data_IF_191559325449
#
_entry.id   IF_191559325449
#
_cell.length_a   1.000
_cell.length_b   1.000
_cell.length_c   1.000
_cell.angle_alpha   90.00
_cell.angle_beta   90.00
_cell.angle_gamma   90.00
#
_symmetry.space_group_name_H-M   'P 1'
#
loop_
_entity.id
_entity.type
_entity.pdbx_description
1 polymer ?
#
# COMPACT_ATOMS: atom_id res chain seq x y z
N UNK A 1 5.32 13.26 -23.99
CA UNK A 1 4.31 12.09 -23.63
C UNK A 1 4.63 11.26 -22.60
N UNK A 2 5.71 11.03 -21.97
CA UNK A 2 5.79 10.26 -20.64
C UNK A 2 5.22 10.49 -19.63
N UNK A 3 5.10 11.73 -19.43
CA UNK A 3 4.70 12.10 -17.89
C UNK A 3 3.14 11.68 -17.65
N UNK A 4 2.60 10.81 -18.90
CA UNK A 4 1.14 10.56 -18.81
C UNK A 4 1.42 8.69 -18.45
N UNK A 5 2.40 8.01 -18.47
CA UNK A 5 2.96 6.88 -18.03
C UNK A 5 2.90 7.03 -16.56
N UNK A 6 3.87 7.71 -16.14
CA UNK A 6 3.88 7.75 -14.15
C UNK A 6 2.97 8.15 -13.91
N UNK A 7 1.91 8.85 -14.23
CA UNK A 7 0.57 9.03 -13.48
C UNK A 7 -0.01 7.61 -13.59
N UNK A 8 -0.23 6.95 -14.33
CA UNK A 8 -0.69 6.08 -14.74
C UNK A 8 -0.40 4.58 -13.50
N UNK A 9 0.73 4.76 -13.48
CA UNK A 9 1.40 4.04 -12.25
C UNK A 9 1.32 4.42 -10.77
N UNK A 10 1.17 5.52 -10.33
CA UNK A 10 0.65 6.34 -9.53
C UNK A 10 -1.05 5.66 -9.59
N UNK A 11 -1.65 6.12 -10.25
CA UNK A 11 -3.49 5.87 -10.34
C UNK A 11 -3.53 4.06 -9.67
N UNK A 12 -2.49 3.25 -10.65
CA UNK A 12 -2.72 1.81 -10.50
C UNK A 12 -2.52 1.64 -8.71
N UNK A 13 -1.04 1.80 -8.30
CA UNK A 13 -0.92 1.92 -6.85
C UNK A 13 -1.76 2.42 -6.22
N UNK A 14 -2.89 3.87 -6.08
CA UNK A 14 -3.93 4.47 -5.56
C UNK A 14 -5.07 3.20 -5.66
N UNK A 15 -5.35 2.52 -6.79
CA UNK A 15 -6.37 2.14 -6.73
C UNK A 15 -6.18 0.54 -5.72
N UNK A 16 -4.69 -0.24 -5.84
CA UNK A 16 -4.29 -1.11 -4.83
C UNK A 16 -4.96 -0.65 -3.45
N UNK A 17 -4.25 0.38 -3.15
CA UNK A 17 -4.69 0.62 -1.65
C UNK A 17 -6.38 1.01 -1.50
N UNK A 18 -6.64 1.23 -2.61
CA UNK A 18 -8.29 1.52 -2.73
C UNK A 18 -8.86 0.40 -2.20
N UNK A 19 -8.68 -0.82 -3.44
CA UNK A 19 -8.47 -2.30 -2.91
C UNK A 19 -8.38 -2.60 -1.63
N UNK A 20 -7.75 -2.69 -0.98
CA UNK A 20 -7.42 -3.04 0.42
C UNK A 20 -9.15 -2.95 1.20
N UNK A 21 -9.63 -1.92 0.87
CA UNK A 21 -11.14 -1.55 1.61
C UNK A 21 -11.75 -2.70 0.98
N UNK A 22 -11.80 -3.63 0.61
CA UNK A 22 -12.29 -4.54 -0.71
C UNK A 22 -12.15 -5.89 0.02
N UNK A 23 -11.18 -6.45 0.21
CA UNK A 23 -10.30 -7.47 1.05
C UNK A 23 -9.89 -7.97 1.90
N UNK A 24 -9.80 -9.11 2.20
CA UNK A 24 -9.42 -9.21 3.78
C UNK A 24 -8.11 -9.65 3.46
N UNK A 25 -6.87 -9.35 4.63
CA UNK A 25 -5.58 -9.79 4.67
C UNK A 25 -6.27 -11.15 5.43
N UNK A 26 -6.77 -12.00 6.06
CA UNK A 26 -6.63 -13.69 6.37
C UNK A 26 -8.38 -13.61 6.74
N UNK A 27 -8.52 -15.04 6.77
CA UNK A 27 -10.00 -15.44 6.88
C UNK A 27 -9.32 -16.68 8.34
N UNK A 28 -10.31 -17.06 9.21
CA UNK A 28 -10.41 -18.03 10.31
C UNK A 28 -11.85 -19.11 9.99
N UNK A 29 -11.44 -19.99 10.24
CA UNK A 29 -12.43 -21.17 9.91
C UNK A 29 -13.29 -20.78 11.59
N UNK A 30 -12.85 -20.48 12.86
CA UNK A 30 -13.87 -20.54 13.80
C UNK A 30 -14.03 -18.97 14.14
N UNK A 31 -15.00 -18.28 14.46
CA UNK A 31 -15.53 -17.12 15.62
C UNK A 31 -14.58 -17.12 16.99
N UNK A 32 -13.63 -16.20 16.60
CA UNK A 32 -13.29 -15.65 17.85
C UNK A 32 -13.74 -14.17 18.36
N UNK A 33 -14.05 -14.18 19.42
CA UNK A 33 -14.78 -13.37 20.17
C UNK A 33 -12.86 -11.80 20.01
N UNK A 34 -13.51 -10.45 19.26
CA UNK A 34 -12.70 -9.74 19.18
C UNK A 34 -11.52 -9.57 17.94
N UNK A 35 -11.02 -10.30 17.44
CA UNK A 35 -10.29 -10.01 16.17
C UNK A 35 -11.24 -10.93 15.18
N UNK A 36 -11.67 -11.90 14.87
CA UNK A 36 -12.61 -12.57 13.85
C UNK A 36 -14.00 -12.43 14.25
N UNK A 37 -14.21 -11.88 15.25
CA UNK A 37 -15.93 -11.59 15.43
C UNK A 37 -16.94 -12.30 14.10
N UNK A 38 -16.40 -11.78 13.24
CA UNK A 38 -17.02 -11.94 11.88
C UNK A 38 -15.88 -13.16 11.03
N UNK A 39 -15.29 -13.83 11.16
CA UNK A 39 -14.56 -15.09 10.88
C UNK A 39 -13.31 -14.30 9.61
N UNK A 40 -13.16 -12.85 9.55
CA UNK A 40 -12.36 -11.93 8.40
C UNK A 40 -10.91 -11.07 9.25
N UNK A 41 -10.11 -11.08 8.93
CA UNK A 41 -9.11 -9.81 9.49
C UNK A 41 -8.81 -8.65 7.90
N UNK A 42 -9.48 -7.92 8.51
CA UNK A 42 -9.57 -6.96 7.70
C UNK A 42 -8.82 -5.31 7.92
N UNK A 43 -9.01 -4.12 6.97
CA UNK A 43 -8.57 -3.06 7.59
C UNK A 43 -9.39 -2.36 8.57
N UNK A 44 -10.61 -2.74 8.64
CA UNK A 44 -11.64 -2.40 9.64
C UNK A 44 -11.59 -2.80 11.56
N UNK A 45 -10.62 -3.55 11.48
CA UNK A 45 -10.52 -4.50 12.87
C UNK A 45 -9.37 -3.87 13.75
N UNK A 46 -8.88 -2.36 12.78
CA UNK A 46 -7.40 -1.40 13.88
C UNK A 46 -7.66 -0.52 12.78
N UNK A 47 -7.81 1.03 13.44
CA UNK A 47 -7.98 2.11 12.85
C UNK A 47 -6.67 2.48 12.76
N UNK A 48 -5.55 2.21 12.49
CA UNK A 48 -4.02 2.44 12.33
C UNK A 48 -3.97 1.91 11.28
N UNK A 49 -4.67 0.78 10.82
CA UNK A 49 -4.22 0.24 9.20
C UNK A 49 -5.33 1.17 7.89
N UNK A 50 -6.40 1.65 8.31
CA UNK A 50 -7.42 2.75 7.97
C UNK A 50 -6.19 3.68 7.86
N UNK A 51 -5.82 4.41 8.74
CA UNK A 51 -5.10 5.53 8.60
C UNK A 51 -3.85 5.61 7.36
N UNK A 52 -3.12 4.13 8.04
CA UNK A 52 -1.91 3.60 6.94
C UNK A 52 -2.21 3.60 5.49
N UNK A 53 -3.57 3.16 5.05
CA UNK A 53 -4.20 2.48 4.08
C UNK A 53 -4.58 3.95 3.24
N UNK A 54 -5.19 4.36 3.67
CA UNK A 54 -6.02 5.88 3.95
C UNK A 54 -4.86 6.59 3.18
N UNK A 55 -3.87 7.48 3.97
CA UNK A 55 -2.72 8.14 3.33
C UNK A 55 -2.31 7.51 2.13
N UNK A 56 -1.92 5.75 2.23
CA UNK A 56 -1.31 5.66 0.96
C UNK A 56 -1.79 6.18 -0.17
N UNK A 57 -3.53 5.81 0.04
CA UNK A 57 -4.36 6.49 -1.36
C UNK A 57 -4.10 7.47 -1.72
N UNK A 58 -4.05 8.45 -0.60
CA UNK A 58 -4.44 9.82 -0.91
C UNK A 58 -3.07 10.73 -1.75
N UNK A 59 -1.90 9.70 -1.23
CA UNK A 59 -0.82 10.44 -1.21
C UNK A 59 -0.14 10.41 -2.69
N UNK A 60 -0.55 8.89 -3.13
CA UNK A 60 -0.48 8.45 -4.09
C UNK A 60 -1.27 9.18 -5.47
N UNK A 61 -2.62 9.33 -4.94
CA UNK A 61 -3.35 10.16 -6.07
C UNK A 61 -2.64 11.91 -5.87
N UNK A 62 -2.64 12.54 -5.36
CA UNK A 62 -1.98 13.50 -4.82
C UNK A 62 -0.31 13.85 -5.80
N UNK A 63 0.02 12.66 -5.92
CA UNK A 63 1.15 12.67 -6.68
C UNK A 63 1.44 12.81 -7.60
N UNK A 64 -0.08 12.49 -8.29
CA UNK A 64 -0.31 12.84 -9.71
C UNK A 64 -0.27 13.73 -9.89
N UNK A 65 -1.18 14.78 -9.16
CA UNK A 65 -1.24 16.34 -9.70
C UNK A 65 -0.08 17.00 -9.72
N UNK A 66 1.07 16.71 -8.71
CA UNK A 66 2.43 17.04 -8.43
C UNK A 66 3.56 17.11 -9.56
N UNK A 67 2.70 16.78 -10.91
CA UNK A 67 4.23 16.65 -12.20
C UNK A 67 4.82 17.46 -12.53
N UNK A 68 4.47 18.85 -11.78
CA UNK A 68 5.43 20.14 -12.03
C UNK A 68 6.76 20.28 -11.25
N UNK A 69 6.16 19.44 -10.18
CA UNK A 69 7.46 19.15 -9.22
C UNK A 69 8.36 17.85 -9.03
N UNK A 70 9.22 17.80 -9.96
CA UNK A 70 9.47 16.30 -10.19
C UNK A 70 10.18 16.07 -8.75
N UNK A 71 11.10 16.76 -8.19
CA UNK A 71 11.79 16.21 -6.70
C UNK A 71 10.57 15.97 -5.63
N UNK A 72 9.80 16.68 -5.70
CA UNK A 72 8.35 16.38 -4.49
C UNK A 72 8.04 15.48 -4.93
N UNK A 73 7.61 14.94 -6.32
CA UNK A 73 6.39 13.78 -6.86
C UNK A 73 7.94 12.65 -6.26
N UNK A 74 9.27 12.48 -6.44
CA UNK A 74 10.12 11.09 -6.37
C UNK A 74 9.47 11.20 -4.59
N UNK A 75 10.14 12.08 -4.14
CA UNK A 75 9.76 12.16 -2.40
C UNK A 75 9.20 11.39 -2.05
N UNK A 76 7.27 12.39 -2.52
CA UNK A 76 6.12 11.25 -2.37
C UNK A 76 6.05 9.80 -2.65
N UNK A 77 6.62 9.46 -3.75
CA UNK A 77 6.78 7.96 -4.19
C UNK A 77 7.37 7.27 -3.18
N UNK A 78 8.70 7.58 -2.78
CA UNK A 78 9.57 7.07 -1.52
C UNK A 78 8.33 6.91 -0.75
N UNK A 79 7.40 7.69 -0.57
CA UNK A 79 6.23 7.68 1.16
C UNK A 79 5.15 6.80 0.04
N UNK A 80 4.88 6.45 -0.77
CA UNK A 80 3.84 5.35 -0.73
C UNK A 80 4.82 4.25 -0.86
N UNK A 81 6.18 3.76 -1.58
CA UNK A 81 6.67 2.36 -1.09
C UNK A 81 6.23 2.52 0.69
N UNK A 82 6.90 3.15 1.28
CA UNK A 82 7.03 3.62 2.92
C UNK A 82 6.07 2.62 3.43
N UNK A 83 4.80 3.47 2.81
CA UNK A 83 3.61 3.30 3.29
C UNK A 83 3.30 1.66 3.10
N UNK A 84 3.30 1.46 1.89
CA UNK A 84 2.76 0.12 1.32
C UNK A 84 3.86 -1.05 1.80
N UNK A 85 4.91 -0.95 2.58
CA UNK A 85 5.52 -1.93 3.44
C UNK A 85 5.14 -1.97 4.73
N UNK A 86 5.22 -1.07 5.15
CA UNK A 86 4.13 -0.60 6.81
C UNK A 86 3.18 -1.39 7.00
N UNK A 87 2.17 -1.17 6.04
CA UNK A 87 0.88 -1.60 6.07
C UNK A 87 0.72 -3.03 6.17
N UNK A 88 1.32 -4.10 5.67
CA UNK A 88 1.64 -5.74 5.85
C UNK A 88 2.34 -5.79 7.28
N UNK A 89 3.06 -4.97 7.94
CA UNK A 89 4.06 -5.06 8.59
C UNK A 89 3.15 -4.72 10.09
N UNK A 90 2.55 -3.87 9.95
CA UNK A 90 1.87 -3.26 11.11
C UNK A 90 0.83 -4.25 11.34
N UNK A 91 0.07 -4.82 10.61
CA UNK A 91 -1.43 -5.69 9.96
C UNK A 91 -0.67 -7.38 10.76
N UNK A 92 0.24 -7.79 10.67
CA UNK A 92 0.88 -8.66 11.12
C UNK A 92 1.62 -8.78 13.11
N UNK A 93 1.71 -7.55 13.19
CA UNK A 93 2.51 -6.97 14.41
C UNK A 93 0.95 -7.03 15.52
N UNK A 94 -0.45 -6.19 14.71
CA UNK A 94 -1.15 -6.46 15.03
C UNK A 94 -2.16 -7.79 15.66
N UNK A 95 -1.95 -8.81 14.87
CA UNK A 95 -2.45 -9.90 14.68
C UNK A 95 -1.88 -10.71 15.30
N UNK A 96 -0.65 -10.42 15.51
CA UNK A 96 0.26 -11.57 16.87
C UNK A 96 -0.03 -11.00 17.81
N UNK A 97 0.05 -9.51 18.33
CA UNK A 97 -0.59 -9.36 19.31
C UNK A 97 -1.94 -9.94 19.94
N UNK A 98 -2.96 -9.38 18.83
CA UNK A 98 -4.55 -10.23 19.40
C UNK A 98 -4.16 -11.09 19.40
N UNK A 99 -3.82 -11.97 18.49
CA UNK A 99 -3.71 -14.23 18.50
C UNK A 99 -2.92 -14.69 20.12
N UNK A 100 -2.16 -13.32 20.93
CA UNK A 100 -1.63 -13.69 22.00
C UNK A 100 -2.74 -13.87 22.89
N UNK A 101 -3.38 -13.11 23.02
CA UNK A 101 -4.28 -12.38 23.91
C UNK A 101 -5.27 -14.05 24.13
N UNK A 102 -5.45 -14.61 22.86
CA UNK A 102 -6.32 -15.85 23.22
C UNK A 102 -5.05 -17.40 23.60
N UNK A 103 -5.91 -17.82 24.97
CA UNK A 103 -5.31 -19.00 24.98
C UNK A 103 -5.98 -20.01 24.28
N UNK A 104 -6.51 -20.20 23.14
CA UNK A 104 -6.84 -21.49 22.44
C UNK A 104 -6.42 -21.26 21.87
N UNK A 105 -5.50 -21.62 21.10
CA UNK A 105 -5.17 -21.66 19.52
C UNK A 105 -4.86 -22.93 18.65
N UNK A 106 -5.32 -23.78 19.72
CA UNK A 106 -4.84 -25.19 19.27
C UNK A 106 -5.65 -25.71 18.09
N UNK A 107 -6.60 -25.11 17.12
CA UNK A 107 -7.24 -25.18 16.56
C UNK A 107 -8.09 -24.30 15.33
N UNK A 108 -7.20 -23.53 15.57
CA UNK A 108 -7.02 -22.34 14.72
C UNK A 108 -6.55 -21.98 13.05
N UNK A 109 -7.28 -22.69 12.00
CA UNK A 109 -7.13 -22.78 10.83
C UNK A 109 -7.52 -21.57 10.58
N UNK A 110 -6.06 -20.86 9.96
CA UNK A 110 -5.98 -19.47 9.40
C UNK A 110 -5.91 -19.45 7.97
N UNK A 111 -6.96 -19.16 6.78
CA UNK A 111 -6.01 -19.10 5.55
C UNK A 111 -5.87 -17.57 5.22
N UNK A 112 -4.63 -17.64 4.54
CA UNK A 112 -4.58 -15.98 3.76
C UNK A 112 -5.58 -15.63 2.82
N UNK A 113 -5.52 -14.36 2.54
CA UNK A 113 -6.89 -13.63 1.56
C UNK A 113 -5.83 -12.47 0.75
N UNK A 114 -6.72 -12.10 0.11
CA UNK A 114 -6.19 -11.21 -1.45
C UNK A 114 -5.61 -10.43 -1.36
N UNK A 115 -6.17 -9.83 0.54
CA UNK A 115 -5.43 -8.24 0.86
C UNK A 115 -3.99 -8.64 1.01
N UNK A 116 -3.59 -9.89 1.73
CA UNK A 116 -2.21 -9.90 2.07
C UNK A 116 -1.40 -9.53 1.01
N UNK A 117 -1.54 -9.69 -0.45
CA UNK A 117 -0.69 -9.85 -2.00
C UNK A 117 -0.73 -8.27 -2.28
N UNK A 118 -1.99 -7.50 -1.66
CA UNK A 118 -2.06 -6.47 -2.25
C UNK A 118 -0.89 -5.30 -2.28
N UNK A 119 -0.17 -5.18 -1.00
CA UNK A 119 0.99 -4.27 -0.44
C UNK A 119 2.08 -4.66 -1.83
N UNK A 120 2.21 -5.96 -2.51
CA UNK A 120 3.28 -5.81 -3.27
C UNK A 120 2.65 -5.46 -4.48
N UNK A 121 1.18 -5.22 -5.11
CA UNK A 121 1.04 -4.37 -6.25
C UNK A 121 1.29 -3.03 -5.92
N UNK A 122 1.10 -2.92 -4.81
CA UNK A 122 0.91 -1.16 -4.30
C UNK A 122 2.64 -0.70 -4.60
N UNK A 123 3.39 -1.79 -3.97
CA UNK A 123 4.97 -1.47 -4.64
C UNK A 123 5.76 -1.46 -5.87
N UNK A 124 4.93 -2.45 -6.27
CA UNK A 124 5.64 -2.34 -7.94
C UNK A 124 5.34 -1.33 -8.65
N UNK A 125 4.03 -0.71 -8.34
CA UNK A 125 3.45 0.15 -9.63
C UNK A 125 4.05 1.48 -8.91
N UNK A 126 4.07 1.83 -7.50
CA UNK A 126 4.58 3.38 -7.26
C UNK A 126 6.61 3.04 -7.41
N UNK A 127 7.29 2.02 -7.39
CA UNK A 127 8.23 1.79 -7.95
C UNK A 127 8.59 2.13 -9.57
N UNK A 128 7.91 1.33 -10.43
CA UNK A 128 7.66 1.44 -11.77
C UNK A 128 7.61 3.64 -11.86
N UNK A 129 6.62 3.74 -11.00
CA UNK A 129 6.08 4.97 -11.46
C UNK A 129 7.44 6.34 -11.10
N UNK A 130 8.39 5.40 -9.92
CA UNK A 130 9.29 6.75 -9.38
C UNK A 130 10.52 6.38 -10.69
N UNK A 131 10.54 5.13 -11.31
CA UNK A 131 11.70 5.07 -12.19
C UNK A 131 11.08 5.46 -13.48
N UNK A 132 9.99 6.08 -13.65
CA UNK A 132 9.51 6.36 -15.34
C UNK A 132 10.10 7.98 -14.19
N UNK A 133 9.67 8.82 -13.35
CA UNK A 133 10.08 10.01 -13.25
C UNK A 133 11.40 10.18 -13.20
N UNK A 134 12.64 9.31 -12.52
CA UNK A 134 13.62 9.62 -12.89
C UNK A 134 14.53 9.38 -14.17
N UNK A 135 13.52 8.89 -14.74
CA UNK A 135 14.17 8.67 -16.57
C UNK A 135 13.53 10.11 -17.04
N UNK A 136 12.62 10.80 -17.06
CA UNK A 136 12.06 12.21 -17.56
C UNK A 136 13.12 13.33 -16.91
N UNK A 137 13.65 13.24 -16.02
CA UNK A 137 14.56 14.24 -14.97
C UNK A 137 15.82 13.93 -15.87
N UNK A 138 16.37 12.71 -15.81
CA UNK A 138 17.41 12.68 -17.02
C UNK A 138 17.61 13.47 -17.98
N UNK A 139 16.15 12.61 -18.99
CA UNK A 139 16.13 13.35 -20.09
C UNK A 139 16.55 14.94 -20.53
N UNK A 140 15.16 15.80 -19.42
CA UNK A 140 15.65 17.20 -19.15
C UNK A 140 17.10 17.82 -19.10
N UNK A 141 17.98 16.96 -17.74
CA UNK A 141 19.04 17.53 -18.14
C UNK A 141 19.96 17.13 -18.75
N UNK A 142 20.05 16.07 -19.74
CA UNK A 142 20.81 15.63 -20.80
C UNK A 142 20.08 17.00 -22.04
N UNK A 143 19.38 17.29 -21.64
CA UNK A 143 18.73 18.80 -22.90
C UNK A 143 19.52 20.09 -22.29
N UNK A 144 19.48 20.37 -21.12
CA UNK A 144 19.82 21.91 -21.02
C UNK A 144 21.98 21.61 -20.78
N UNK A 145 22.07 20.70 -20.85
CA UNK A 145 24.00 20.53 -21.00
C UNK A 145 24.21 20.87 -22.42
N UNK A 146 22.97 20.79 -23.43
CA UNK A 146 23.51 20.76 -24.82
C UNK A 146 23.19 22.07 -25.14
N UNK A 147 22.47 23.35 -24.21
CA UNK A 147 22.44 24.78 -24.64
C UNK A 147 23.12 25.67 -24.10
#
# INVERSE_FOLDING_TARGET
MIQRIQSIFFLLAALCFGGEFLVDFAKSSVVIDGIFSDRLYNLYDHPALLVICGLGAIVSLATIFLYNNRPLQKKLGYLVITLAILLPIVAVLLFMNDTQAINDTNNLEIADSAGLYMPLGMILFAGLAIRGVAKDDKLVESMDRLR
#
